data_IF_078005107355
#
_entry.id   IF_078005107355
#
_cell.length_a   1.000
_cell.length_b   1.000
_cell.length_c   1.000
_cell.angle_alpha   90.00
_cell.angle_beta   90.00
_cell.angle_gamma   90.00
#
_symmetry.space_group_name_H-M   'P 1'
#
loop_
_entity.id
_entity.type
_entity.pdbx_description
1 polymer ?
#
# COMPACT_ATOMS: atom_id res chain seq x y z
N UNK A 1 -16.12 -8.56 18.22
CA UNK A 1 -16.63 -8.19 16.78
C UNK A 1 -15.82 -6.68 16.39
N UNK A 2 -14.89 -7.28 15.60
CA UNK A 2 -14.35 -5.84 14.97
C UNK A 2 -14.93 -5.28 13.78
N UNK A 3 -15.04 -4.18 14.29
CA UNK A 3 -16.17 -3.14 12.94
C UNK A 3 -15.31 -2.92 11.49
N UNK A 4 -15.29 -2.65 10.59
CA UNK A 4 -15.06 -2.91 9.18
C UNK A 4 -14.22 -1.62 9.46
N UNK A 5 -14.65 -0.48 10.35
CA UNK A 5 -13.71 0.67 10.69
C UNK A 5 -12.45 0.21 11.40
N UNK A 6 -12.34 -0.45 12.69
CA UNK A 6 -11.35 -0.99 13.52
C UNK A 6 -10.20 -1.62 12.23
N UNK A 7 -10.80 -2.02 10.92
CA UNK A 7 -9.77 -2.89 10.13
C UNK A 7 -9.31 -1.67 8.75
N UNK A 8 -9.77 -0.12 9.09
CA UNK A 8 -8.92 0.24 7.61
C UNK A 8 -8.08 1.16 8.11
N UNK A 9 -7.18 1.26 7.06
CA UNK A 9 -5.97 1.17 6.86
C UNK A 9 -5.36 2.95 7.52
N UNK A 10 -6.18 4.08 8.06
CA UNK A 10 -5.35 4.95 8.63
C UNK A 10 -5.78 4.63 10.46
N UNK A 11 -6.37 3.24 10.74
CA UNK A 11 -6.03 3.06 12.08
C UNK A 11 -4.92 2.21 12.64
N UNK A 12 -4.40 1.44 11.49
CA UNK A 12 -2.87 1.09 11.53
C UNK A 12 -2.18 2.34 11.69
N UNK A 13 -2.17 3.33 11.22
CA UNK A 13 -1.09 4.52 11.39
C UNK A 13 -1.37 4.94 12.18
N UNK A 14 -2.85 5.08 13.17
CA UNK A 14 -2.75 5.71 14.39
C UNK A 14 -2.16 5.12 15.40
N UNK A 15 -2.00 3.72 15.40
CA UNK A 15 -1.97 2.83 16.37
C UNK A 15 -0.59 2.71 16.59
N UNK A 16 0.28 2.93 15.16
CA UNK A 16 1.75 3.36 15.29
C UNK A 16 2.24 4.60 15.80
N UNK A 17 1.62 5.20 15.84
CA UNK A 17 1.73 7.22 16.10
C UNK A 17 2.33 7.75 14.40
N UNK A 18 1.70 7.28 13.46
CA UNK A 18 2.02 7.53 12.46
C UNK A 18 0.08 8.35 11.60
N UNK A 19 0.31 9.11 10.70
CA UNK A 19 -1.05 9.65 10.56
C UNK A 19 -0.95 9.27 8.32
N UNK A 20 -2.22 9.02 7.82
CA UNK A 20 -2.96 8.51 7.05
C UNK A 20 -3.69 9.55 6.62
N UNK A 21 -3.74 9.91 5.52
CA UNK A 21 -5.16 11.37 4.98
C UNK A 21 -4.92 10.63 3.02
N UNK A 22 -5.63 11.11 2.35
CA UNK A 22 -5.58 11.27 0.88
C UNK A 22 -4.17 12.15 0.30
N UNK A 23 -4.15 13.43 1.55
CA UNK A 23 -3.37 14.22 0.80
C UNK A 23 -1.56 13.87 1.95
N UNK A 24 -2.08 13.66 3.10
CA UNK A 24 -0.68 13.31 3.81
C UNK A 24 -0.53 12.25 4.37
N UNK A 25 0.95 12.17 4.62
CA UNK A 25 1.39 10.60 5.16
C UNK A 25 2.22 11.12 6.03
N UNK A 26 2.13 10.60 7.47
CA UNK A 26 3.58 10.21 8.51
C UNK A 26 3.49 8.94 8.82
N UNK A 27 4.77 8.40 9.14
CA UNK A 27 5.37 7.32 9.37
C UNK A 27 6.43 7.46 10.02
N UNK A 28 6.32 7.02 11.78
CA UNK A 28 7.73 7.07 12.91
C UNK A 28 8.85 5.85 12.16
N UNK A 29 9.84 5.62 12.04
CA UNK A 29 10.70 4.99 11.86
C UNK A 29 11.60 4.85 13.60
N UNK A 30 12.87 3.97 13.34
CA UNK A 30 13.59 4.26 14.53
C UNK A 30 14.59 5.21 14.43
N UNK A 31 14.40 5.53 13.20
CA UNK A 31 15.34 6.65 12.73
C UNK A 31 15.45 8.16 12.92
N UNK A 32 13.95 8.78 12.57
CA UNK A 32 13.32 9.88 11.94
C UNK A 32 11.28 9.47 11.87
N UNK A 33 10.79 10.43 12.29
CA UNK A 33 9.22 10.85 11.56
C UNK A 33 9.74 11.03 9.60
N UNK A 34 8.68 10.12 9.11
CA UNK A 34 8.92 10.51 7.42
C UNK A 34 7.39 11.09 7.36
N UNK A 35 7.52 12.34 6.97
CA UNK A 35 6.18 13.29 6.88
C UNK A 35 6.28 13.95 5.35
N UNK A 36 5.40 13.69 4.77
CA UNK A 36 5.31 14.10 2.99
C UNK A 36 3.60 14.31 3.29
N UNK A 37 3.51 15.65 2.98
CA UNK A 37 2.45 16.19 1.69
C UNK A 37 2.17 16.46 0.39
N UNK A 38 1.17 16.13 -0.23
CA UNK A 38 0.66 16.68 -1.55
C UNK A 38 1.22 17.62 -1.97
N UNK A 39 1.79 18.02 -2.61
CA UNK A 39 2.30 19.22 -2.98
C UNK A 39 3.68 19.44 -2.61
N UNK A 40 4.64 18.88 -1.46
CA UNK A 40 6.14 19.26 -1.14
C UNK A 40 7.16 18.71 -2.42
N UNK A 41 8.08 19.17 -2.48
CA UNK A 41 9.11 18.77 -3.35
C UNK A 41 9.91 17.47 -3.13
N UNK A 42 9.84 17.15 -4.33
CA UNK A 42 11.05 15.53 -4.84
C UNK A 42 12.50 16.37 -5.12
N UNK A 43 13.24 15.55 -4.71
CA UNK A 43 14.49 16.33 -4.87
C UNK A 43 14.86 15.86 -6.52
N UNK A 44 14.56 17.07 -7.58
CA UNK A 44 15.48 16.78 -8.80
C UNK A 44 13.79 15.85 -9.81
N UNK A 45 12.62 15.51 -9.15
CA UNK A 45 11.20 15.03 -9.62
C UNK A 45 9.86 16.48 -9.73
N UNK A 46 10.08 16.96 -8.85
CA UNK A 46 8.65 18.23 -9.08
C UNK A 46 7.90 18.17 -7.51
N UNK A 47 6.89 18.45 -7.84
CA UNK A 47 5.91 18.32 -6.77
C UNK A 47 5.26 16.88 -6.68
N UNK A 48 5.56 16.23 -5.79
CA UNK A 48 5.21 15.27 -5.05
C UNK A 48 3.51 15.12 -5.04
N UNK A 49 3.39 13.51 -5.15
CA UNK A 49 1.73 13.26 -5.15
C UNK A 49 1.60 11.65 -4.15
N UNK A 50 1.26 11.67 -3.10
CA UNK A 50 1.43 10.83 -2.07
C UNK A 50 0.42 9.89 -2.95
N UNK A 51 0.63 8.48 -3.29
CA UNK A 51 -0.15 7.66 -4.22
C UNK A 51 0.05 5.92 -3.42
N UNK A 52 -1.29 5.33 -3.51
CA UNK A 52 -1.03 3.89 -3.16
C UNK A 52 -1.81 2.45 -3.90
N UNK A 53 -0.92 1.63 -3.97
CA UNK A 53 -0.98 0.69 -4.77
C UNK A 53 -1.40 -0.84 -4.27
N UNK A 54 -2.00 -1.26 -4.54
CA UNK A 54 -2.43 -2.35 -3.78
C UNK A 54 -2.23 -3.55 -4.48
N UNK A 55 -1.50 -4.46 -4.46
CA UNK A 55 -1.65 -6.21 -5.13
C UNK A 55 -2.00 -7.01 -4.40
N UNK A 56 -3.24 -8.01 -5.54
CA UNK A 56 -4.14 -8.58 -4.75
C UNK A 56 -4.05 -9.64 -5.70
N UNK A 57 -4.59 -10.81 -5.21
CA UNK A 57 -4.46 -12.39 -5.31
C UNK A 57 -6.01 -12.66 -6.01
N UNK A 58 -6.13 -13.29 -6.99
CA UNK A 58 -7.20 -13.53 -7.28
C UNK A 58 -6.98 -15.21 -7.70
N UNK A 59 -7.79 -16.52 -6.36
CA UNK A 59 -7.31 -17.38 -6.42
C UNK A 59 -7.52 -18.57 -7.21
N UNK A 60 -8.86 -18.05 -7.88
CA UNK A 60 -9.73 -18.43 -8.62
C UNK A 60 -8.85 -19.04 -10.10
N UNK A 61 -7.98 -18.18 -10.36
CA UNK A 61 -7.51 -17.88 -11.32
C UNK A 61 -5.80 -17.85 -11.47
N UNK A 62 -5.09 -18.31 -10.27
CA UNK A 62 -4.05 -18.35 -9.58
C UNK A 62 -3.33 -17.23 -10.27
N UNK A 63 -3.57 -15.71 -9.99
CA UNK A 63 -3.29 -14.77 -10.71
C UNK A 63 -3.33 -13.59 -9.33
N UNK A 64 -2.23 -12.90 -9.83
CA UNK A 64 -2.45 -11.60 -8.78
C UNK A 64 -2.46 -10.50 -9.98
N UNK A 65 -2.75 -9.42 -9.05
CA UNK A 65 -3.12 -7.56 -10.14
C UNK A 65 -2.88 -6.72 -8.92
N UNK A 66 -2.76 -5.74 -9.79
CA UNK A 66 -2.01 -4.51 -8.63
C UNK A 66 -3.32 -3.45 -9.44
N UNK A 67 -3.98 -2.19 -8.27
CA UNK A 67 -5.28 -1.47 -8.20
C UNK A 67 -4.20 -0.29 -7.86
N UNK A 68 -4.28 0.70 -8.09
CA UNK A 68 -4.38 1.90 -7.58
C UNK A 68 -5.13 2.49 -6.71
N UNK A 69 -5.19 2.79 -5.35
CA UNK A 69 -6.23 3.39 -4.65
C UNK A 69 -6.33 4.43 -4.53
N UNK A 70 -7.90 4.98 -4.88
CA UNK A 70 -8.47 6.53 -4.67
C UNK A 70 -8.30 7.06 -3.77
N UNK A 71 -9.24 5.91 -2.43
CA UNK A 71 -9.71 6.46 -1.71
C UNK A 71 -8.90 5.40 -0.37
N UNK A 72 -7.49 5.48 0.05
CA UNK A 72 -6.57 4.40 0.31
C UNK A 72 -6.98 5.15 2.30
N UNK A 73 -7.22 6.02 2.98
CA UNK A 73 -7.79 6.16 4.09
C UNK A 73 -8.81 5.17 4.72
N UNK A 74 -9.62 4.74 3.93
CA UNK A 74 -10.83 3.97 3.97
C UNK A 74 -10.44 2.47 3.43
N UNK A 75 -9.52 2.09 3.09
CA UNK A 75 -9.11 0.65 2.93
C UNK A 75 -9.12 -0.13 3.78
N UNK A 76 -9.78 -1.24 3.64
CA UNK A 76 -10.03 -2.39 4.65
C UNK A 76 -9.13 -3.26 4.59
N UNK A 77 -8.11 -3.58 5.05
CA UNK A 77 -6.97 -4.60 4.83
C UNK A 77 -7.97 -6.09 5.45
N UNK A 78 -7.43 -6.84 4.22
CA UNK A 78 -8.30 -8.38 3.72
C UNK A 78 -7.64 -9.13 5.58
N UNK A 79 -8.90 -9.35 5.82
CA UNK A 79 -8.91 -10.14 7.22
C UNK A 79 -8.29 -11.55 7.16
N UNK A 80 -7.78 -12.12 6.29
CA UNK A 80 -6.67 -13.27 5.59
C UNK A 80 -5.30 -13.16 6.91
N UNK A 81 -5.43 -14.19 7.43
CA UNK A 81 -4.27 -14.48 8.55
C UNK A 81 -2.80 -15.23 8.06
N UNK A 82 -3.07 -15.13 6.45
CA UNK A 82 -1.83 -15.86 6.19
C UNK A 82 -1.43 -14.71 4.95
N UNK A 83 -0.14 -14.42 5.22
CA UNK A 83 0.53 -13.61 3.88
C UNK A 83 1.54 -14.71 3.31
N UNK A 84 0.80 -15.25 2.10
CA UNK A 84 -0.01 -14.90 1.18
C UNK A 84 -1.34 -15.74 2.17
N UNK A 85 -2.58 -15.28 1.59
CA UNK A 85 -2.77 -14.16 0.43
C UNK A 85 -3.04 -12.82 1.68
N UNK A 86 -1.92 -12.29 1.96
CA UNK A 86 -2.31 -10.63 2.83
C UNK A 86 -2.03 -9.74 1.56
N UNK A 87 -2.95 -9.00 1.83
CA UNK A 87 -3.02 -7.60 0.74
C UNK A 87 -1.49 -7.22 0.87
N UNK A 88 -0.92 -6.49 0.04
CA UNK A 88 0.35 -5.95 -0.48
C UNK A 88 0.09 -4.27 -0.98
N UNK A 89 0.24 -3.87 0.28
CA UNK A 89 0.09 -2.37 -0.16
C UNK A 89 1.72 -1.21 0.33
N UNK A 90 1.95 -0.85 -1.30
CA UNK A 90 2.92 0.10 -1.69
C UNK A 90 2.30 1.23 -1.49
N UNK A 91 3.25 2.16 -1.22
CA UNK A 91 3.12 3.59 -0.32
C UNK A 91 4.54 4.59 -1.17
N UNK A 92 4.15 5.37 -2.27
CA UNK A 92 5.09 6.31 -3.35
C UNK A 92 4.41 7.50 -3.18
N UNK A 93 5.53 8.35 -2.58
CA UNK A 93 5.38 9.59 -2.74
C UNK A 93 6.18 10.53 -3.81
N UNK A 94 5.74 10.90 -4.85
CA UNK A 94 6.64 11.40 -6.13
C UNK A 94 5.53 11.82 -7.40
N UNK A 95 6.35 11.51 -8.38
CA UNK A 95 5.28 11.60 -9.81
C UNK A 95 3.86 11.05 -9.89
N UNK A 96 3.17 11.48 -10.19
CA UNK A 96 2.14 10.66 -10.54
C UNK A 96 1.76 10.06 -11.88
N UNK A 97 1.36 8.75 -11.30
CA UNK A 97 1.41 7.41 -12.12
C UNK A 97 0.15 6.39 -11.85
N UNK A 98 0.29 5.45 -12.80
CA UNK A 98 -1.14 4.72 -12.57
C UNK A 98 -0.83 3.22 -12.09
N UNK A 99 0.60 3.21 -12.09
CA UNK A 99 0.92 1.61 -11.73
C UNK A 99 2.00 1.55 -10.74
N UNK A 100 2.61 0.99 -10.06
CA UNK A 100 3.71 0.69 -9.58
C UNK A 100 5.02 -0.63 -10.08
N UNK A 101 6.24 -0.21 -10.35
CA UNK A 101 7.56 -1.38 -10.41
C UNK A 101 7.81 -1.94 -9.22
N UNK A 102 7.21 -1.56 -8.16
CA UNK A 102 7.18 -2.01 -6.82
C UNK A 102 6.65 -3.41 -6.75
N UNK A 103 6.41 -4.02 -5.85
CA UNK A 103 6.35 -5.61 -5.56
C UNK A 103 6.63 -5.87 -4.24
N UNK A 104 5.47 -6.25 -3.40
CA UNK A 104 6.25 -7.06 -2.06
C UNK A 104 7.10 -8.89 -2.36
N UNK A 105 7.63 -8.88 -2.10
CA UNK A 105 8.54 -10.18 -1.91
C UNK A 105 7.85 -11.53 -1.81
N UNK A 106 6.69 -11.60 -1.10
CA UNK A 106 6.27 -12.58 -1.44
C UNK A 106 5.28 -13.51 -2.79
N UNK A 107 5.30 -12.42 -3.43
CA UNK A 107 4.35 -12.26 -4.44
C UNK A 107 5.13 -12.45 -5.72
N UNK A 108 6.37 -11.75 -5.75
CA UNK A 108 7.86 -12.17 -6.40
C UNK A 108 7.89 -13.63 -6.32
N UNK A 109 8.32 -14.43 -5.18
CA UNK A 109 8.88 -15.55 -4.70
C UNK A 109 7.47 -16.49 -5.32
N UNK A 110 6.31 -15.93 -4.90
CA UNK A 110 4.69 -16.76 -5.85
C UNK A 110 5.02 -16.87 -7.17
N UNK A 111 5.17 -15.87 -7.94
CA UNK A 111 5.75 -15.93 -9.34
C UNK A 111 6.81 -16.75 -9.93
N UNK A 112 7.86 -16.47 -9.27
CA UNK A 112 9.00 -17.65 -9.59
C UNK A 112 8.81 -18.86 -9.42
N UNK A 113 8.41 -19.54 -8.09
CA UNK A 113 7.56 -21.14 -8.26
C UNK A 113 6.55 -21.23 -9.28
N UNK A 114 6.36 -20.55 -9.65
CA UNK A 114 4.90 -20.50 -11.09
C UNK A 114 3.59 -21.02 -10.42
N UNK A 115 3.85 -20.37 -8.52
CA UNK A 115 2.47 -20.64 -7.57
C UNK A 115 0.96 -19.55 -8.50
N UNK A 116 1.69 -18.65 -8.83
CA UNK A 116 1.02 -17.02 -9.20
C UNK A 116 1.30 -16.81 -10.57
N UNK A 117 0.27 -16.21 -11.35
CA UNK A 117 0.80 -15.68 -12.64
C UNK A 117 0.28 -13.52 -12.03
N UNK A 118 1.47 -12.74 -13.06
CA UNK A 118 1.29 -11.56 -13.01
C UNK A 118 -0.30 -11.61 -14.28
N UNK A 119 -1.56 -10.73 -13.82
CA UNK A 119 -2.27 -10.43 -15.04
C UNK A 119 -2.02 -9.48 -15.55
#
# INVERSE_FOLDING_TARGET
MVSLEDAALHNFFSFVGGELHDDHFSFPTNEKLYEFSNGDLCEGEGVGTLQVFSWKTDEERGEFYQEKLTHFEDYVISPHSNIPPGDCLIFEFGKEKDETENICSFYEVARQKGELKKR
#
